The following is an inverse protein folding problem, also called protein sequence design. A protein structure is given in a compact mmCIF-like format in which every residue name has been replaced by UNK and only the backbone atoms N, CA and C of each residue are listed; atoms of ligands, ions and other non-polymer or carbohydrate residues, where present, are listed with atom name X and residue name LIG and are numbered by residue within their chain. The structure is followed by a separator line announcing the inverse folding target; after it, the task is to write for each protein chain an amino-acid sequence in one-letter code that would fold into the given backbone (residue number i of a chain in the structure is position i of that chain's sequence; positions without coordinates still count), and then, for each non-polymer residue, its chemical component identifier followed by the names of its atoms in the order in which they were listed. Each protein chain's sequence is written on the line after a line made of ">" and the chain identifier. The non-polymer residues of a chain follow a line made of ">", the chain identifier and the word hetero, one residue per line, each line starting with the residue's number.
data_IF_669344115430
#
_entry.id   IF_669344115430
#
_cell.length_a   1.000
_cell.length_b   1.000
_cell.length_c   1.000
_cell.angle_alpha   90.00
_cell.angle_beta   90.00
_cell.angle_gamma   90.00
#
_symmetry.space_group_name_H-M   'P 1'
#
loop_
_entity.id
_entity.type
_entity.pdbx_description
1 polymer ?
#
# COMPACT_ATOMS: atom_id res chain seq x y z
N UNK A 1 -8.24 -4.54 13.29
CA UNK A 1 -8.74 -3.84 14.64
C UNK A 1 -8.71 -5.11 15.96
N UNK A 2 -9.72 -5.94 15.29
CA UNK A 2 -9.81 -7.24 16.36
C UNK A 2 -9.67 -8.74 15.89
N UNK A 3 -8.44 -9.39 15.41
CA UNK A 3 -8.50 -10.29 14.88
C UNK A 3 -8.97 -11.57 15.84
N UNK A 4 -8.95 -11.55 17.09
CA UNK A 4 -9.57 -12.58 18.12
C UNK A 4 -11.37 -12.58 18.03
N UNK A 5 -11.60 -11.55 18.08
CA UNK A 5 -13.31 -11.81 17.55
C UNK A 5 -13.68 -12.18 16.83
N UNK A 6 -14.70 -12.97 16.77
CA UNK A 6 -15.25 -13.61 15.93
C UNK A 6 -16.38 -13.14 15.15
N UNK A 7 -15.84 -13.46 13.72
CA UNK A 7 -16.41 -12.41 12.30
C UNK A 7 -18.16 -12.21 12.56
N UNK A 8 -18.94 -13.45 12.83
CA UNK A 8 -20.17 -13.54 13.05
C UNK A 8 -21.00 -12.43 13.91
N UNK A 9 -20.33 -13.07 15.64
CA UNK A 9 -20.63 -11.58 16.49
C UNK A 9 -20.34 -10.11 15.97
N UNK A 10 -19.56 -9.79 15.20
CA UNK A 10 -19.21 -8.77 14.47
C UNK A 10 -20.51 -8.11 14.01
N UNK A 11 -20.67 -9.34 12.95
CA UNK A 11 -21.62 -9.02 11.95
C UNK A 11 -23.29 -8.76 12.38
N UNK A 12 -23.47 -9.44 13.76
CA UNK A 12 -24.73 -9.56 14.56
C UNK A 12 -24.94 -8.52 15.68
N UNK A 13 -23.39 -7.59 15.97
CA UNK A 13 -23.50 -6.85 16.72
C UNK A 13 -23.71 -5.26 15.61
N UNK A 14 -23.40 -5.46 14.47
CA UNK A 14 -23.43 -4.36 13.65
C UNK A 14 -24.97 -4.20 12.71
N UNK A 15 -25.94 -5.64 13.20
CA UNK A 15 -27.03 -5.68 12.33
C UNK A 15 -28.05 -5.31 13.70
N UNK A 16 -27.70 -5.47 14.66
CA UNK A 16 -28.55 -4.56 15.78
C UNK A 16 -28.27 -3.18 15.70
N UNK A 17 -26.83 -2.70 15.68
CA UNK A 17 -26.13 -0.97 15.96
C UNK A 17 -26.54 -0.31 14.76
N UNK A 18 -27.23 -1.13 13.56
CA UNK A 18 -27.77 -0.12 12.13
C UNK A 18 -26.50 0.04 11.69
N UNK A 19 -25.32 -0.77 11.46
CA UNK A 19 -24.34 -1.16 10.93
C UNK A 19 -23.31 0.39 11.25
N UNK A 20 -23.30 0.88 12.34
CA UNK A 20 -22.45 1.68 13.05
C UNK A 20 -21.05 0.97 13.62
N UNK A 21 -20.17 1.05 13.11
CA UNK A 21 -18.65 0.43 13.68
C UNK A 21 -18.24 0.98 14.66
N UNK A 22 -18.29 2.45 14.82
CA UNK A 22 -17.49 3.61 16.02
C UNK A 22 -18.82 2.79 17.20
N UNK A 23 -19.97 2.47 17.10
CA UNK A 23 -20.59 1.81 18.59
C UNK A 23 -20.21 0.31 18.32
N UNK A 24 -19.80 -0.50 17.68
CA UNK A 24 -19.35 -2.23 17.59
C UNK A 24 -17.86 -1.81 18.51
N UNK A 25 -16.94 -0.64 17.74
CA UNK A 25 -15.64 -0.48 18.45
C UNK A 25 -15.51 -0.33 20.11
N UNK A 26 -16.64 0.84 20.30
CA UNK A 26 -16.56 1.28 21.48
C UNK A 26 -17.32 0.47 22.54
N UNK A 27 -18.53 -0.57 21.91
CA UNK A 27 -18.58 -2.16 23.23
C UNK A 27 -17.39 -2.89 23.44
N UNK A 28 -16.60 -3.33 21.92
CA UNK A 28 -15.30 -4.18 21.98
C UNK A 28 -14.61 -3.62 23.14
N UNK A 29 -13.99 -2.34 23.34
CA UNK A 29 -12.99 -1.97 23.75
C UNK A 29 -13.96 -1.34 25.74
N UNK A 30 -15.30 -1.31 25.79
CA UNK A 30 -15.79 -1.39 26.81
C UNK A 30 -15.42 -2.93 27.57
N UNK A 31 -16.70 -3.64 26.87
CA UNK A 31 -17.22 -4.90 27.42
C UNK A 31 -16.09 -6.20 27.19
N UNK A 32 -14.72 -6.00 26.11
CA UNK A 32 -13.62 -7.34 26.01
C UNK A 32 -14.48 -8.09 24.90
N UNK A 33 -15.52 -8.02 24.49
CA UNK A 33 -16.01 -9.30 24.06
C UNK A 33 -17.65 -8.55 23.60
N UNK A 34 -18.56 -9.11 22.69
CA UNK A 34 -19.53 -9.21 21.58
C UNK A 34 -20.71 -10.36 21.99
N UNK A 35 -22.20 -9.76 21.95
CA UNK A 35 -22.79 -11.27 21.79
C UNK A 35 -22.74 -11.93 21.58
N UNK A 36 -22.85 -13.06 21.59
CA UNK A 36 -23.10 -14.83 20.91
C UNK A 36 -24.18 -14.64 19.95
N UNK A 37 -23.61 -14.25 18.91
CA UNK A 37 -25.35 -14.41 17.87
C UNK A 37 -26.01 -15.68 17.64
N UNK A 38 -27.18 -15.69 17.93
CA UNK A 38 -28.51 -16.69 17.82
C UNK A 38 -27.88 -18.03 16.31
N UNK A 39 -27.83 -18.82 16.52
CA UNK A 39 -27.93 -20.20 15.38
C UNK A 39 -28.39 -19.60 14.17
N UNK A 40 -29.75 -19.35 14.33
CA UNK A 40 -30.43 -18.50 12.95
C UNK A 40 -29.88 -17.77 12.36
N UNK A 41 -29.17 -16.28 12.98
CA UNK A 41 -28.41 -15.62 12.12
C UNK A 41 -27.58 -16.17 11.38
N UNK A 42 -27.82 -16.02 9.76
CA UNK A 42 -26.91 -16.36 8.72
C UNK A 42 -26.72 -15.12 8.32
N UNK A 43 -25.00 -14.65 8.16
CA UNK A 43 -24.31 -13.69 7.77
C UNK A 43 -24.62 -13.52 6.39
N UNK A 44 -25.04 -12.10 6.09
CA UNK A 44 -25.08 -12.11 3.96
C UNK A 44 -23.95 -12.92 3.46
N UNK A 45 -24.18 -13.52 2.55
CA UNK A 45 -22.60 -14.44 2.27
C UNK A 45 -22.37 -13.53 1.24
N UNK A 46 -20.87 -12.52 1.08
CA UNK A 46 -20.32 -12.17 0.30
C UNK A 46 -20.59 -12.71 -1.24
N UNK A 47 -21.25 -11.66 -1.92
CA UNK A 47 -21.00 -12.65 -3.70
C UNK A 47 -19.76 -13.03 -4.14
N UNK A 48 -19.53 -14.78 -3.97
CA UNK A 48 -18.40 -15.47 -4.64
C UNK A 48 -18.67 -15.13 -6.17
N UNK A 49 -17.53 -13.92 -6.20
CA UNK A 49 -17.39 -14.18 -7.74
C UNK A 49 -16.22 -14.64 -8.03
N UNK A 50 -16.37 -16.04 -8.73
CA UNK A 50 -15.37 -16.79 -9.22
C UNK A 50 -14.05 -15.65 -9.51
N UNK A 51 -12.84 -15.89 -8.75
CA UNK A 51 -11.68 -14.88 -8.88
C UNK A 51 -11.31 -15.94 -10.26
N UNK A 52 -11.01 -14.98 -11.64
CA UNK A 52 -10.31 -15.79 -12.73
C UNK A 52 -8.53 -15.99 -12.14
N UNK A 53 -8.44 -17.22 -13.31
CA UNK A 53 -7.29 -17.64 -12.87
C UNK A 53 -6.01 -16.52 -13.49
N UNK A 54 -5.05 -16.09 -12.39
CA UNK A 54 -4.23 -15.37 -12.38
C UNK A 54 -3.40 -15.56 -13.72
N UNK A 55 -3.66 -15.51 -14.91
CA UNK A 55 -2.42 -15.21 -15.82
C UNK A 55 -2.01 -14.16 -15.53
N UNK A 56 -0.75 -14.84 -15.62
CA UNK A 56 0.20 -13.39 -16.03
C UNK A 56 0.76 -12.37 -16.90
N UNK A 57 -0.01 -11.52 -16.45
CA UNK A 57 -0.27 -10.46 -17.76
C UNK A 57 0.79 -10.68 -18.95
N UNK A 58 0.57 -11.00 -20.12
CA UNK A 58 0.98 -11.07 -21.09
C UNK A 58 1.55 -9.61 -21.18
N UNK A 59 2.72 -8.99 -20.71
CA UNK A 59 3.14 -7.45 -20.57
C UNK A 59 3.18 -7.45 -22.25
N UNK A 60 2.24 -6.47 -22.55
CA UNK A 60 2.95 -5.44 -23.51
C UNK A 60 3.68 -4.46 -23.37
N UNK A 61 4.89 -4.21 -24.17
CA UNK A 61 5.98 -3.34 -24.03
C UNK A 61 5.08 -2.21 -23.05
N UNK A 62 6.19 -2.34 -21.92
CA UNK A 62 4.79 -0.95 -21.09
C UNK A 62 6.07 0.09 -21.59
N UNK A 63 6.10 1.54 -21.65
CA UNK A 63 6.59 2.41 -22.02
C UNK A 63 7.47 2.81 -20.70
N UNK A 64 9.08 2.51 -20.62
CA UNK A 64 10.42 2.91 -19.28
C UNK A 64 9.61 3.66 -18.50
N UNK A 65 9.45 3.45 -17.16
CA UNK A 65 8.78 4.53 -16.47
C UNK A 65 9.71 5.94 -15.94
N UNK A 66 10.90 5.75 -16.68
CA UNK A 66 11.86 7.35 -16.50
C UNK A 66 11.05 8.03 -17.86
N UNK A 67 10.55 7.62 -19.03
CA UNK A 67 9.57 8.01 -19.89
C UNK A 67 8.39 8.15 -19.91
N UNK A 68 7.51 7.79 -18.84
CA UNK A 68 6.04 8.12 -18.75
C UNK A 68 6.42 9.08 -17.70
N UNK A 69 7.38 9.45 -16.37
CA UNK A 69 7.35 10.55 -15.47
C UNK A 69 8.41 11.72 -15.83
N UNK A 70 8.72 11.82 -17.39
CA UNK A 70 9.99 12.60 -17.70
C UNK A 70 10.65 13.02 -17.20
N UNK A 71 11.42 11.97 -16.29
CA UNK A 71 12.48 11.67 -15.41
C UNK A 71 14.07 12.02 -16.41
N UNK A 72 14.05 11.95 -17.71
CA UNK A 72 15.28 12.06 -18.32
C UNK A 72 16.44 13.08 -18.05
N UNK A 73 15.85 14.01 -18.38
CA UNK A 73 16.61 15.07 -17.59
C UNK A 73 17.36 15.06 -16.05
N UNK A 74 16.48 14.32 -15.11
CA UNK A 74 17.29 14.26 -13.60
C UNK A 74 18.41 13.18 -13.77
N UNK A 75 17.73 12.00 -14.94
CA UNK A 75 19.23 11.00 -14.72
C UNK A 75 20.13 11.73 -15.61
N UNK A 76 20.44 12.37 -16.44
CA UNK A 76 21.79 13.07 -17.00
C UNK A 76 22.76 14.02 -15.59
N UNK A 77 21.67 14.44 -15.08
CA UNK A 77 21.90 15.80 -13.90
C UNK A 77 22.70 14.62 -12.94
N UNK A 78 21.93 13.58 -12.40
CA UNK A 78 22.63 12.37 -11.47
C UNK A 78 23.61 11.14 -11.90
N UNK A 79 24.31 11.52 -13.34
CA UNK A 79 25.05 10.20 -14.26
C UNK A 79 26.86 11.21 -14.06
N UNK A 80 26.73 12.40 -13.06
CA UNK A 80 28.21 12.72 -12.43
C UNK A 80 28.84 11.92 -11.18
N UNK A 81 30.16 11.10 -11.82
CA UNK A 81 30.37 10.64 -10.99
C UNK A 81 31.72 10.32 -9.76
N UNK A 82 30.80 11.20 -8.71
CA UNK A 82 30.97 11.48 -7.49
C UNK A 82 30.13 11.50 -6.55
N UNK A 83 29.37 11.08 -5.64
CA UNK A 83 28.95 10.68 -4.43
C UNK A 83 28.10 9.29 -4.16
N UNK A 84 28.33 8.82 -3.11
CA UNK A 84 27.10 7.95 -2.56
C UNK A 84 26.61 8.76 -1.50
N UNK A 85 25.41 9.06 -1.98
CA UNK A 85 24.71 9.28 -0.69
C UNK A 85 24.06 8.15 -0.16
N UNK A 86 24.61 7.94 0.40
CA UNK A 86 24.58 7.25 1.78
C UNK A 86 24.72 8.40 3.03
N UNK A 87 23.37 9.01 3.05
CA UNK A 87 22.76 9.58 3.72
C UNK A 87 21.78 10.34 3.55
N UNK A 88 20.73 10.40 4.37
CA UNK A 88 20.31 9.45 5.42
C UNK A 88 19.30 8.64 5.81
N UNK A 89 19.39 7.56 6.33
CA UNK A 89 18.89 6.97 7.03
C UNK A 89 18.35 8.42 8.17
N UNK A 90 17.04 8.45 8.37
CA UNK A 90 16.50 9.29 9.54
C UNK A 90 16.44 10.76 9.10
N UNK A 91 14.96 11.37 8.00
CA UNK A 91 14.05 11.71 9.48
C UNK A 91 12.83 12.38 8.45
N UNK A 92 11.77 11.38 7.88
CA UNK A 92 10.66 11.47 7.73
C UNK A 92 10.18 10.36 8.70
N UNK A 93 10.03 9.72 9.13
CA UNK A 93 9.28 8.89 10.08
C UNK A 93 7.90 9.46 9.56
N UNK A 94 7.26 8.60 8.84
CA UNK A 94 5.76 7.83 8.48
C UNK A 94 4.72 9.04 8.81
N UNK A 95 4.92 10.18 8.78
CA UNK A 95 3.93 11.46 8.89
C UNK A 95 3.61 11.78 7.68
N UNK A 96 2.50 11.12 7.20
CA UNK A 96 1.84 11.62 6.06
C UNK A 96 1.27 13.22 6.43
N UNK A 97 1.89 14.39 5.66
CA UNK A 97 1.80 15.90 6.15
C UNK A 97 -0.10 15.72 6.05
N UNK A 98 -0.44 16.74 6.89
CA UNK A 98 -1.38 17.25 6.77
C UNK A 98 -2.28 17.88 5.94
N UNK A 99 -1.33 18.28 5.00
CA UNK A 99 -1.65 18.85 3.62
C UNK A 99 -1.82 17.85 2.89
N UNK A 100 -2.97 18.26 2.08
CA UNK A 100 -3.06 16.99 0.63
C UNK A 100 -2.23 17.66 -0.37
N UNK A 101 -1.89 18.89 -0.80
CA UNK A 101 -0.57 19.11 -1.49
C UNK A 101 0.77 18.94 -1.31
N UNK A 102 1.03 19.29 -0.38
CA UNK A 102 2.78 18.75 0.33
C UNK A 102 2.76 17.56 0.02
N UNK A 103 1.58 16.56 1.02
CA UNK A 103 1.57 15.12 0.71
C UNK A 103 1.82 14.52 -1.27
N UNK A 104 1.03 14.99 -1.58
CA UNK A 104 0.96 14.79 -3.23
C UNK A 104 2.58 15.15 -3.24
N UNK A 105 3.38 15.95 -3.43
CA UNK A 105 4.67 16.13 -3.80
C UNK A 105 5.30 15.80 -3.29
N UNK A 106 5.40 15.16 -1.65
CA UNK A 106 6.51 14.09 -1.24
C UNK A 106 6.38 13.14 -1.56
N UNK A 107 5.13 12.12 -2.07
CA UNK A 107 5.06 10.96 -2.69
C UNK A 107 5.59 10.65 -3.91
N UNK A 108 5.23 11.99 -4.69
CA UNK A 108 5.93 11.52 -5.89
C UNK A 108 7.51 12.09 -5.89
N UNK A 109 8.19 13.05 -5.05
CA UNK A 109 9.47 13.13 -5.15
C UNK A 109 10.25 11.70 -4.63
N UNK A 110 9.58 10.92 -3.71
CA UNK A 110 9.72 9.56 -3.15
C UNK A 110 9.75 8.43 -4.51
N UNK A 111 8.51 8.56 -5.46
CA UNK A 111 8.38 7.97 -6.53
C UNK A 111 9.43 8.13 -7.42
N UNK A 112 10.20 9.33 -8.07
CA UNK A 112 10.88 9.75 -8.84
C UNK A 112 12.24 9.37 -8.54
N UNK A 113 12.62 9.59 -6.79
CA UNK A 113 13.76 8.72 -6.52
C UNK A 113 13.86 6.97 -6.95
N UNK A 114 12.93 6.59 -5.90
CA UNK A 114 12.64 5.03 -5.86
C UNK A 114 12.87 4.62 -8.03
N UNK A 115 12.35 5.59 -8.82
CA UNK A 115 12.69 4.87 -10.13
C UNK A 115 13.93 5.06 -10.04
N UNK A 116 14.61 6.34 -10.21
CA UNK A 116 15.85 6.89 -10.25
C UNK A 116 17.31 5.56 -9.91
N UNK A 117 16.40 5.41 -8.34
CA UNK A 117 17.15 4.15 -7.93
C UNK A 117 17.54 2.71 -8.30
N UNK A 118 16.27 2.44 -8.83
CA UNK A 118 15.91 1.59 -9.51
C UNK A 118 16.91 1.00 -10.92
N UNK A 119 16.85 2.11 -11.67
CA UNK A 119 17.54 2.46 -12.94
C UNK A 119 18.83 2.25 -12.47
N UNK A 120 19.98 2.66 -11.79
CA UNK A 120 20.98 2.67 -11.10
C UNK A 120 21.64 1.25 -10.84
N UNK A 121 20.32 0.40 -9.90
CA UNK A 121 20.58 -0.81 -9.63
C UNK A 121 20.47 -1.66 -10.71
N UNK A 122 19.53 -1.79 -11.67
CA UNK A 122 19.74 -2.30 -12.80
C UNK A 122 20.83 -2.11 -13.64
N UNK A 123 21.44 -1.30 -14.28
CA UNK A 123 22.42 -0.66 -14.73
C UNK A 123 23.43 -1.37 -14.50
N UNK A 124 23.93 -1.36 -12.67
CA UNK A 124 25.11 -0.94 -12.28
C UNK A 124 24.76 -3.26 -12.32
N UNK A 125 23.60 -4.34 -12.29
CA UNK A 125 23.73 -5.47 -12.73
C UNK A 125 23.85 -5.84 -14.14
N UNK A 126 23.30 -5.36 -15.27
CA UNK A 126 23.86 -5.70 -16.39
C UNK A 126 25.19 -5.21 -17.06
N UNK A 127 25.95 -4.26 -16.23
CA UNK A 127 27.19 -4.20 -16.24
C UNK A 127 28.24 -5.25 -15.50
N UNK A 128 27.32 -5.62 -14.26
CA UNK A 128 27.98 -7.11 -13.46
C UNK A 128 27.26 -8.18 -14.32
N UNK A 129 26.56 -8.31 -14.97
CA UNK A 129 26.41 -9.99 -15.80
C UNK A 129 26.45 -9.51 -17.18
N UNK A 130 27.03 -9.04 -17.63
CA UNK A 130 28.21 -9.21 -18.93
C UNK A 130 29.38 -9.41 -19.01
N UNK A 131 29.53 -10.12 -18.18
CA UNK A 131 31.09 -10.43 -18.26
C UNK A 131 31.28 -11.75 -18.16
#
# INVERSE_FOLDING_TARGET
>A
MFPQLDRRAIQWDLHRNGGSIAATTERVLSRGSLDRPPLSFQPPQAPVTPAPPRAAPKVAPQPDLITRYNLKSKLSAAESPGEPREQGRGQETGSWSESKNERAELLRRRREEMILNARRKMESKDRQTGH
#
